data_IF_963072101151
#
_entry.id   IF_963072101151
#
_cell.length_a   1.000
_cell.length_b   1.000
_cell.length_c   1.000
_cell.angle_alpha   90.00
_cell.angle_beta   90.00
_cell.angle_gamma   90.00
#
_symmetry.space_group_name_H-M   'P 1'
#
loop_
_entity.id
_entity.type
_entity.pdbx_description
1 polymer ?
#
# COMPACT_ATOMS: atom_id res chain seq x y z
N UNK A 1 13.49 -2.41 6.65
CA UNK A 1 12.41 -2.80 5.84
C UNK A 1 11.85 -1.53 4.82
N UNK A 2 11.74 -0.69 3.73
CA UNK A 2 11.38 0.06 3.26
C UNK A 2 10.26 0.15 2.95
N UNK A 3 9.54 1.51 2.98
CA UNK A 3 7.77 1.56 2.68
C UNK A 3 7.59 0.69 1.76
N UNK A 4 7.63 1.03 0.61
CA UNK A 4 7.61 0.17 -0.67
C UNK A 4 7.45 -1.64 -0.42
N UNK A 5 8.44 -1.88 0.38
CA UNK A 5 8.50 -3.50 0.30
C UNK A 5 7.72 -3.62 1.48
N UNK A 6 7.04 -3.22 2.47
CA UNK A 6 5.98 -3.39 3.44
C UNK A 6 4.54 -3.10 2.75
N UNK A 7 4.19 -2.39 1.53
CA UNK A 7 3.35 -1.78 0.82
C UNK A 7 3.22 -3.02 -0.28
N UNK A 8 4.31 -3.85 -0.71
CA UNK A 8 4.38 -4.88 -1.78
C UNK A 8 3.91 -6.00 -1.09
N UNK A 9 4.54 -6.35 0.23
CA UNK A 9 4.51 -8.01 0.66
C UNK A 9 2.78 -8.06 1.55
N UNK A 10 2.48 -6.66 2.19
CA UNK A 10 1.17 -6.56 3.05
C UNK A 10 0.14 -6.06 2.41
N UNK A 11 -0.11 -5.19 1.43
CA UNK A 11 -1.33 -4.60 0.76
C UNK A 11 -1.44 -5.64 -0.61
N UNK A 12 -0.21 -5.12 -1.56
CA UNK A 12 -0.18 -5.75 -2.37
C UNK A 12 -0.25 -7.64 -2.46
N UNK A 13 0.55 -8.02 -1.67
CA UNK A 13 0.17 -9.19 -1.11
C UNK A 13 1.55 -10.87 -1.82
N UNK A 14 2.61 -9.50 -2.61
CA UNK A 14 3.81 -10.03 -3.66
C UNK A 14 4.81 -10.84 -2.38
N UNK A 15 5.19 -11.89 -3.03
CA UNK A 15 6.05 -12.17 -2.22
C UNK A 15 7.70 -11.92 -2.63
N UNK A 16 8.46 -11.61 -1.08
CA UNK A 16 9.81 -11.44 -1.86
C UNK A 16 10.58 -12.33 -2.63
N UNK A 17 11.34 -12.84 -3.27
CA UNK A 17 11.26 -13.61 -4.25
C UNK A 17 13.27 -13.60 -3.93
N UNK A 18 13.57 -12.15 -4.49
CA UNK A 18 14.57 -11.95 -3.60
C UNK A 18 15.21 -10.44 -3.26
N UNK A 19 16.46 -10.09 -2.79
CA UNK A 19 16.64 -8.32 -1.97
C UNK A 19 15.75 -7.29 -2.85
N UNK A 20 15.59 -7.57 -4.10
CA UNK A 20 15.71 -6.81 -5.40
C UNK A 20 14.36 -6.84 -5.96
N UNK A 21 13.45 -8.40 -5.65
CA UNK A 21 12.57 -8.75 -6.20
C UNK A 21 11.59 -8.82 -5.61
N UNK A 22 10.11 -8.48 -6.03
CA UNK A 22 9.10 -9.12 -5.73
C UNK A 22 8.56 -10.37 -6.54
N UNK A 23 7.84 -11.21 -6.49
CA UNK A 23 6.95 -12.53 -7.12
C UNK A 23 5.03 -11.97 -6.80
N UNK A 24 4.41 -11.36 -7.91
CA UNK A 24 3.16 -11.24 -8.04
C UNK A 24 2.35 -12.73 -8.99
N UNK A 25 2.02 -13.28 -7.60
CA UNK A 25 1.02 -14.75 -7.71
C UNK A 25 -0.03 -14.61 -8.88
N UNK A 26 -0.85 -13.46 -8.77
CA UNK A 26 -1.94 -13.17 -9.08
C UNK A 26 -1.66 -13.26 -10.82
N UNK A 27 -0.42 -12.79 -11.03
CA UNK A 27 -0.14 -12.44 -12.43
C UNK A 27 0.93 -13.08 -12.83
N UNK A 28 1.51 -13.88 -11.97
CA UNK A 28 2.62 -14.79 -12.52
C UNK A 28 4.07 -14.13 -12.56
N UNK A 29 4.31 -12.82 -12.68
CA UNK A 29 5.26 -12.05 -13.03
C UNK A 29 6.22 -11.91 -11.52
N UNK A 30 7.43 -11.27 -12.02
CA UNK A 30 8.50 -11.06 -11.46
C UNK A 30 8.65 -9.36 -11.34
N UNK A 31 8.81 -8.75 -10.26
CA UNK A 31 8.52 -7.20 -9.88
C UNK A 31 9.80 -6.56 -9.22
N UNK A 32 10.71 -5.89 -9.95
CA UNK A 32 11.62 -5.28 -9.37
C UNK A 32 11.41 -3.80 -9.19
N UNK A 33 12.13 -4.16 -8.21
CA UNK A 33 12.46 -2.57 -7.17
C UNK A 33 12.41 -1.46 -8.00
N UNK A 34 12.85 -1.04 -8.77
CA UNK A 34 12.84 -0.16 -9.53
C UNK A 34 11.61 0.28 -10.71
N UNK A 35 10.98 -0.88 -10.67
CA UNK A 35 9.63 -1.25 -11.39
C UNK A 35 8.47 -0.87 -10.76
N UNK A 36 8.50 -0.37 -8.85
CA UNK A 36 7.65 -0.21 -8.46
C UNK A 36 7.78 1.14 -7.56
N UNK A 37 7.65 2.28 -8.15
CA UNK A 37 8.08 3.41 -7.22
C UNK A 37 6.86 4.47 -7.43
N UNK A 38 6.18 3.93 -6.18
CA UNK A 38 4.59 4.36 -5.54
C UNK A 38 4.69 5.79 -5.31
N UNK A 39 6.24 6.03 -4.99
CA UNK A 39 6.03 7.38 -4.37
C UNK A 39 6.47 8.83 -5.64
N UNK A 40 6.84 8.34 -6.74
CA UNK A 40 7.00 9.05 -7.65
C UNK A 40 6.09 9.12 -9.19
N UNK A 41 5.58 7.35 -9.12
CA UNK A 41 4.93 7.23 -9.83
C UNK A 41 3.11 7.51 -9.50
N UNK A 42 2.55 7.96 -9.96
CA UNK A 42 0.71 8.28 -9.66
C UNK A 42 0.02 6.92 -9.71
N UNK A 43 0.18 6.11 -11.22
CA UNK A 43 0.02 5.00 -11.67
C UNK A 43 0.25 3.56 -10.42
N UNK A 44 1.32 3.99 -9.90
CA UNK A 44 1.65 2.71 -9.15
C UNK A 44 1.19 2.86 -7.43
N UNK A 45 1.17 4.16 -7.08
CA UNK A 45 0.36 4.93 -6.03
C UNK A 45 -1.57 4.47 -6.24
N UNK A 46 -2.13 4.62 -7.42
CA UNK A 46 -3.14 3.87 -7.68
C UNK A 46 -3.52 2.65 -7.50
N UNK A 47 -2.61 1.90 -7.62
CA UNK A 47 -2.92 0.43 -7.84
C UNK A 47 -2.95 -0.33 -6.16
N UNK A 48 -2.60 0.70 -5.19
CA UNK A 48 -2.28 0.31 -3.67
C UNK A 48 -3.43 1.03 -3.26
N UNK A 49 -3.82 1.89 -3.88
CA UNK A 49 -5.50 2.41 -3.56
C UNK A 49 -6.78 1.41 -4.03
N UNK A 50 -6.46 1.03 -5.46
CA UNK A 50 -7.47 -0.17 -5.81
C UNK A 50 -7.65 -1.41 -4.96
N UNK A 51 -6.26 -1.83 -4.27
CA UNK A 51 -6.13 -3.28 -3.44
C UNK A 51 -6.90 -2.64 -2.10
N UNK A 52 -6.42 -1.46 -1.50
CA UNK A 52 -7.49 -1.61 -0.39
C UNK A 52 -8.58 -1.22 -0.57
N UNK A 53 -9.32 -0.60 -1.55
CA UNK A 53 -10.56 -0.63 -1.87
C UNK A 53 -11.20 -1.89 -1.92
N UNK A 54 -10.55 -2.75 -2.37
CA UNK A 54 -10.83 -4.29 -2.80
C UNK A 54 -10.94 -4.80 -1.31
N UNK A 55 -10.07 -4.58 -0.31
CA UNK A 55 -10.27 -4.44 0.64
C UNK A 55 -11.48 -4.21 1.55
N UNK A 56 -11.95 -3.36 1.11
CA UNK A 56 -12.90 -2.84 2.15
C UNK A 56 -12.25 -1.38 2.41
N UNK A 57 -11.31 -0.92 2.29
CA UNK A 57 -10.75 0.62 2.80
C UNK A 57 -11.66 1.73 1.89
N UNK A 58 -12.20 2.92 2.57
CA UNK A 58 -12.83 4.44 1.75
C UNK A 58 -11.40 5.11 1.94
N UNK A 59 -11.15 5.40 0.36
CA UNK A 59 -10.40 6.22 0.18
C UNK A 59 -10.84 7.78 0.07
N UNK A 60 -10.19 8.80 0.28
CA UNK A 60 -10.23 10.09 0.12
C UNK A 60 -9.29 10.63 0.06
N UNK A 61 -9.67 11.93 -0.59
CA UNK A 61 -7.95 12.38 -0.88
C UNK A 61 -8.72 14.00 -0.88
N UNK A 62 -7.70 15.49 -0.62
CA UNK A 62 -8.34 16.64 -1.34
C UNK A 62 -7.69 17.20 -2.12
N UNK A 63 -7.35 15.96 -3.55
CA UNK A 63 -6.80 15.89 -4.65
C UNK A 63 -5.45 16.23 -4.48
N UNK A 64 -4.60 16.69 -3.92
CA UNK A 64 -2.96 17.34 -4.19
C UNK A 64 -2.19 16.37 -3.66
N UNK A 65 -2.18 16.79 -1.83
CA UNK A 65 -1.53 16.74 -0.92
C UNK A 65 -1.73 16.11 0.24
N UNK A 66 -3.10 15.38 0.48
CA UNK A 66 -3.12 14.56 1.48
C UNK A 66 -4.52 13.48 0.81
N UNK A 67 -4.18 12.51 1.54
CA UNK A 67 -5.08 11.14 1.51
C UNK A 67 -5.59 10.95 2.73
N UNK A 68 -6.63 10.09 3.25
CA UNK A 68 -7.09 9.28 4.10
C UNK A 68 -7.49 8.00 3.49
N UNK A 69 -7.23 6.91 4.46
CA UNK A 69 -8.15 5.46 4.54
C UNK A 69 -8.20 5.54 5.50
N UNK A 70 -9.54 5.24 5.87
CA UNK A 70 -10.33 5.04 5.98
C UNK A 70 -10.37 6.54 7.65
N UNK A 71 -9.53 6.15 8.61
CA UNK A 71 -9.45 7.10 10.05
C UNK A 71 -7.68 7.19 10.10
N UNK A 72 -6.84 6.44 9.08
CA UNK A 72 -5.25 6.89 8.69
C UNK A 72 -5.27 7.90 7.47
N UNK A 73 -4.60 9.14 8.13
CA UNK A 73 -4.57 9.95 7.38
C UNK A 73 -3.06 10.34 7.42
N UNK A 74 -2.85 10.65 5.96
CA UNK A 74 -0.71 11.53 5.84
C UNK A 74 -1.29 12.50 4.38
N UNK A 75 -0.01 13.03 4.48
CA UNK A 75 0.51 13.99 3.57
C UNK A 75 1.64 13.40 2.83
N UNK A 76 1.97 14.00 1.79
CA UNK A 76 2.79 14.21 0.92
C UNK A 76 2.81 15.48 -0.05
N UNK A 77 4.04 16.07 -0.40
CA UNK A 77 4.27 16.64 -1.61
C UNK A 77 3.86 16.34 -2.64
N UNK A 78 3.61 15.49 -2.86
CA UNK A 78 2.68 15.03 -3.97
C UNK A 78 1.28 13.57 -3.91
N UNK A 79 0.51 13.69 -4.55
CA UNK A 79 -0.46 12.51 -4.60
C UNK A 79 0.44 10.83 -4.85
N UNK A 80 0.67 10.92 -5.20
CA UNK A 80 1.47 9.59 -5.16
C UNK A 80 2.15 9.34 -3.51
N UNK A 81 2.96 10.49 -3.73
CA UNK A 81 3.53 10.59 -2.18
C UNK A 81 2.58 10.20 -0.44
N UNK A 82 1.41 11.16 -0.86
CA UNK A 82 0.65 11.47 0.10
C UNK A 82 -0.17 9.72 -0.21
N UNK A 83 -0.96 9.11 -0.66
CA UNK A 83 -1.25 7.82 -1.21
C UNK A 83 -0.60 7.13 -0.47
N UNK A 84 1.27 6.76 -0.79
CA UNK A 84 2.46 5.72 -0.40
C UNK A 84 2.26 6.07 1.40
N UNK A 85 2.81 7.38 1.48
CA UNK A 85 2.68 7.37 3.05
C UNK A 85 1.51 6.95 4.15
N UNK A 86 0.46 7.32 3.60
CA UNK A 86 -0.77 6.77 4.02
C UNK A 86 -1.53 5.35 4.37
N UNK A 87 -0.95 4.67 3.24
CA UNK A 87 -0.56 3.04 3.22
C UNK A 87 0.54 2.86 4.01
N UNK A 88 1.46 2.94 3.59
CA UNK A 88 2.47 2.39 4.93
C UNK A 88 2.40 2.82 6.44
N UNK A 89 1.94 3.94 6.71
CA UNK A 89 1.02 3.98 8.18
C UNK A 89 0.49 3.10 8.22
N UNK A 90 -0.54 2.84 7.39
CA UNK A 90 -2.20 1.79 7.72
C UNK A 90 -1.40 0.32 8.10
N UNK A 91 0.18 -0.27 7.13
CA UNK A 91 0.75 -1.30 7.43
C UNK A 91 1.44 -1.15 8.49
N UNK A 92 2.01 -0.01 9.17
CA UNK A 92 2.66 -0.07 10.47
C UNK A 92 1.71 -0.29 11.66
N UNK A 93 0.53 0.83 11.46
CA UNK A 93 -1.16 0.49 12.47
C UNK A 93 -1.26 -1.00 12.60
N UNK A 94 -1.39 -1.49 11.86
CA UNK A 94 -1.67 -3.00 11.15
C UNK A 94 -0.76 -3.91 11.86
N UNK A 95 0.51 -3.93 11.98
CA UNK A 95 2.10 -4.38 12.77
C UNK A 95 1.35 -4.49 13.91
N UNK A 96 1.44 -3.82 14.21
CA UNK A 96 0.93 -3.14 16.26
C UNK A 96 -0.51 -3.52 16.35
N UNK A 97 -1.45 -3.45 15.37
CA UNK A 97 -2.34 -3.96 15.90
C UNK A 97 -3.08 -5.43 15.47
N UNK A 98 -2.37 -6.53 16.26
CA UNK A 98 -2.72 -7.85 16.09
C UNK A 98 -3.45 -8.14 14.77
N UNK A 99 -3.11 -9.04 13.87
CA UNK A 99 -3.67 -9.66 13.11
C UNK A 99 -5.29 -10.46 13.31
N UNK A 100 -5.87 -10.66 14.81
CA UNK A 100 -6.69 -11.13 15.05
C UNK A 100 -7.97 -10.23 14.65
N UNK A 101 -8.11 -8.41 14.32
CA UNK A 101 -8.97 -7.51 14.34
C UNK A 101 -9.02 -7.34 12.76
N UNK A 102 -8.70 -7.72 11.86
CA UNK A 102 -8.99 -7.30 10.61
C UNK A 102 -9.55 -8.80 9.92
N UNK A 103 -9.97 -9.62 10.42
CA UNK A 103 -10.21 -11.16 10.11
C UNK A 103 -11.82 -10.88 10.53
N UNK A 104 -12.19 -10.33 11.79
CA UNK A 104 -13.18 -9.78 12.50
C UNK A 104 -13.92 -9.23 11.89
N UNK A 105 -13.45 -8.06 11.06
CA UNK A 105 -14.36 -7.27 10.42
C UNK A 105 -14.62 -7.58 9.11
N UNK A 106 -13.85 -8.33 8.36
CA UNK A 106 -14.08 -8.96 7.05
C UNK A 106 -14.90 -9.96 7.11
N UNK A 107 -15.61 -10.60 8.62
CA UNK A 107 -16.74 -11.55 7.94
C UNK A 107 -17.90 -11.12 8.83
#
# INVERSE_FOLDING_TARGET
MNKTDSIARRILGWKLNRWDRWFDYEKGIFIHESEFLPEENLAHAMLIVERLKAFGFTYTSNGETEVTFNYVRATGETLSQAITNAAYTLVENTSVVNTSRLWQRLC
#
